data_IF_523965453293
#
_entry.id   IF_523965453293
#
_cell.length_a   1.000
_cell.length_b   1.000
_cell.length_c   1.000
_cell.angle_alpha   90.00
_cell.angle_beta   90.00
_cell.angle_gamma   90.00
#
_symmetry.space_group_name_H-M   'P 1'
#
loop_
_entity.id
_entity.type
_entity.pdbx_description
1 polymer ?
#
# COMPACT_ATOMS: atom_id res chain seq x y z
N UNK A 1 -24.08 6.35 35.21
CA UNK A 1 -22.55 6.18 35.28
C UNK A 1 -21.98 6.49 33.47
N UNK A 2 -21.66 7.62 32.93
CA UNK A 2 -21.20 7.68 31.31
C UNK A 2 -20.26 7.15 31.87
N UNK A 3 -19.63 6.03 31.10
CA UNK A 3 -18.03 5.79 30.67
C UNK A 3 -17.18 6.82 29.52
N UNK A 4 -16.63 7.62 30.69
CA UNK A 4 -15.20 8.21 29.35
C UNK A 4 -15.00 7.42 28.62
N UNK A 5 -14.93 7.56 27.29
CA UNK A 5 -15.06 7.02 26.24
C UNK A 5 -13.74 8.11 25.57
N UNK A 6 -12.43 8.87 26.45
CA UNK A 6 -11.23 8.90 26.04
C UNK A 6 -9.90 8.03 26.38
N UNK A 7 -10.46 6.62 25.58
CA UNK A 7 -8.75 5.81 25.23
C UNK A 7 -7.48 6.75 24.92
N UNK A 8 -7.59 7.78 25.23
CA UNK A 8 -6.12 8.61 25.12
C UNK A 8 -5.35 7.42 23.95
N UNK A 9 -5.32 7.69 22.94
CA UNK A 9 -4.40 7.23 21.76
C UNK A 9 -2.65 7.44 22.22
N UNK A 10 -2.37 6.27 23.16
CA UNK A 10 -0.71 6.63 23.70
C UNK A 10 -0.30 5.08 22.93
N UNK A 11 0.81 6.19 22.19
CA UNK A 11 1.83 5.25 21.95
C UNK A 11 1.87 4.21 20.57
N UNK A 12 2.49 4.77 19.29
CA UNK A 12 3.18 4.13 17.94
C UNK A 12 3.63 2.64 18.80
N UNK A 13 2.25 2.01 19.22
CA UNK A 13 2.59 0.55 18.97
C UNK A 13 2.55 0.11 17.62
N UNK A 14 4.26 0.08 17.35
CA UNK A 14 4.94 -0.68 15.89
C UNK A 14 4.59 -1.76 15.83
N UNK A 15 3.27 -2.50 15.38
CA UNK A 15 3.11 -3.97 15.49
C UNK A 15 4.58 -4.94 15.14
N UNK A 16 4.47 -6.20 16.09
CA UNK A 16 5.22 -7.03 15.79
C UNK A 16 6.07 -7.48 14.49
N UNK A 17 6.91 -8.31 14.65
CA UNK A 17 7.03 -8.89 13.32
C UNK A 17 5.99 -10.63 12.73
N UNK A 18 5.87 -11.12 14.08
CA UNK A 18 4.86 -11.90 14.46
C UNK A 18 3.37 -11.55 13.92
N UNK A 19 2.74 -10.34 14.11
CA UNK A 19 1.88 -9.33 14.04
C UNK A 19 2.02 -8.94 12.96
N UNK A 20 2.93 -8.34 11.94
CA UNK A 20 2.77 -8.24 10.76
C UNK A 20 2.54 -9.32 9.58
N UNK A 21 3.54 -10.55 9.98
CA UNK A 21 2.87 -11.96 9.64
C UNK A 21 1.67 -12.28 9.03
N UNK A 22 1.15 -12.39 10.64
CA UNK A 22 -0.21 -12.34 10.33
C UNK A 22 -1.20 -11.53 9.72
N UNK A 23 -1.78 -10.09 9.60
CA UNK A 23 -2.17 -9.25 9.21
C UNK A 23 -1.55 -9.33 7.28
N UNK A 24 -0.51 -9.82 7.06
CA UNK A 24 -0.06 -9.48 5.58
C UNK A 24 -0.40 -10.96 5.24
N UNK A 25 -0.77 -11.81 6.09
CA UNK A 25 -0.96 -13.08 5.45
C UNK A 25 -0.46 -14.32 4.39
N UNK A 26 0.93 -13.35 4.90
CA UNK A 26 2.50 -13.94 4.38
C UNK A 26 2.64 -13.16 2.81
N UNK A 27 1.94 -12.15 2.54
CA UNK A 27 1.78 -11.42 1.04
C UNK A 27 3.78 -11.06 1.12
N UNK A 28 4.46 -11.10 0.41
CA UNK A 28 5.02 -10.61 -0.49
C UNK A 28 5.09 -9.03 -1.09
N UNK A 29 5.24 -8.06 0.04
CA UNK A 29 5.19 -6.95 -0.81
C UNK A 29 6.00 -6.47 -1.46
N UNK A 30 7.52 -6.41 -1.54
CA UNK A 30 8.50 -6.64 -2.79
C UNK A 30 8.03 -6.99 -4.34
N UNK A 31 7.71 -8.48 -3.72
CA UNK A 31 7.16 -9.42 -5.47
C UNK A 31 5.63 -8.07 -5.84
N UNK A 32 5.01 -7.42 -4.84
CA UNK A 32 3.75 -6.78 -5.64
C UNK A 32 4.34 -5.69 -5.84
N UNK A 33 5.15 -4.97 -5.40
CA UNK A 33 5.79 -3.70 -5.82
C UNK A 33 6.38 -4.04 -7.11
N UNK A 34 7.41 -5.32 -7.59
CA UNK A 34 7.83 -5.60 -8.92
C UNK A 34 7.13 -5.34 -9.83
N UNK A 35 5.45 -6.41 -9.21
CA UNK A 35 4.88 -6.28 -10.42
C UNK A 35 3.83 -5.25 -10.85
N UNK A 36 4.08 -4.28 -9.52
CA UNK A 36 3.24 -2.86 -10.23
C UNK A 36 3.79 -2.19 -11.27
N UNK A 37 5.00 -2.17 -10.87
CA UNK A 37 6.14 -1.47 -11.50
C UNK A 37 6.19 -1.72 -12.72
N UNK A 38 6.27 -3.43 -13.30
CA UNK A 38 6.51 -4.06 -14.43
C UNK A 38 4.95 -3.71 -15.39
N UNK A 39 3.54 -4.06 -14.81
CA UNK A 39 2.34 -3.28 -14.99
C UNK A 39 2.05 -2.25 -15.06
N UNK A 40 2.59 -0.95 -14.79
CA UNK A 40 2.29 0.28 -14.50
C UNK A 40 3.32 1.06 -15.87
N UNK A 41 4.75 0.54 -15.99
CA UNK A 41 5.47 0.97 -16.78
C UNK A 41 4.88 1.15 -18.52
N UNK A 42 4.29 0.17 -18.62
CA UNK A 42 4.02 0.21 -20.04
C UNK A 42 2.64 1.20 -20.11
N UNK A 43 1.69 0.92 -19.65
CA UNK A 43 0.37 1.82 -19.39
C UNK A 43 0.95 3.56 -19.85
N UNK A 44 1.65 3.81 -19.06
CA UNK A 44 2.00 5.10 -19.30
C UNK A 44 2.82 6.04 -20.47
N UNK A 45 3.49 5.19 -21.03
CA UNK A 45 4.05 5.25 -22.19
C UNK A 45 3.34 5.58 -23.46
N UNK A 46 2.19 4.49 -23.54
CA UNK A 46 1.21 4.20 -24.15
C UNK A 46 0.34 5.32 -24.43
N UNK A 47 -0.22 5.49 -22.93
CA UNK A 47 -1.15 7.31 -22.83
C UNK A 47 -0.45 8.54 -23.42
N UNK A 48 1.51 8.47 -22.84
CA UNK A 48 2.24 9.61 -23.44
C UNK A 48 1.91 9.29 -25.32
N UNK A 49 2.16 8.38 -25.91
CA UNK A 49 2.50 8.12 -27.07
C UNK A 49 0.83 8.72 -27.78
N UNK A 50 -0.53 7.87 -27.53
CA UNK A 50 -1.52 8.51 -27.70
C UNK A 50 -2.18 9.91 -27.51
N UNK A 51 -1.36 10.21 -26.29
CA UNK A 51 -1.59 12.31 -26.31
C UNK A 51 -0.73 12.75 -27.63
N UNK A 52 0.23 12.40 -27.74
CA UNK A 52 1.23 13.03 -28.56
C UNK A 52 1.23 12.77 -30.09
N UNK A 53 0.32 11.58 -30.09
CA UNK A 53 -0.68 11.42 -31.58
C UNK A 53 -1.38 12.12 -32.09
N UNK A 54 -2.21 12.63 -31.19
CA UNK A 54 -3.69 13.21 -31.19
C UNK A 54 -3.12 14.56 -31.41
N UNK A 55 -2.95 15.37 -31.32
CA UNK A 55 -2.09 16.78 -32.53
C UNK A 55 -1.61 16.68 -33.59
#
# INVERSE_FOLDING_TARGET
>A
MIEDTTKAVTEDESLSDDELKEVSGGVDFDQLRQENLDKDASRLNDIRRENLEKD
#
